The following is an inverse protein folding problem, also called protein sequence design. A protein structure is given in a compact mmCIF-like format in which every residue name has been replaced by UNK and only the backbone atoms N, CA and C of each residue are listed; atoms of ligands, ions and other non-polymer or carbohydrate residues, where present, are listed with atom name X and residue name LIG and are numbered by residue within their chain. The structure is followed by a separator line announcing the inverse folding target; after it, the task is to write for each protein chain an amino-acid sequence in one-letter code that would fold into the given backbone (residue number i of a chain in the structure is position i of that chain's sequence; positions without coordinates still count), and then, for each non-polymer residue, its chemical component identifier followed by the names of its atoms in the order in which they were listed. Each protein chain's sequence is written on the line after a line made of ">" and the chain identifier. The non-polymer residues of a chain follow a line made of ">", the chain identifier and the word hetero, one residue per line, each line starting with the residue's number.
data_IF_110810836594
#
_entry.id   IF_110810836594
#
_cell.length_a   1.000
_cell.length_b   1.000
_cell.length_c   1.000
_cell.angle_alpha   90.00
_cell.angle_beta   90.00
_cell.angle_gamma   90.00
#
_symmetry.space_group_name_H-M   'P 1'
#
loop_
_entity.id
_entity.type
_entity.pdbx_description
1 polymer ?
#
# COMPACT_ATOMS: atom_id res chain seq x y z
N UNK A 1 -22.17 -20.22 -4.14
CA UNK A 1 -23.18 -20.53 -2.89
C UNK A 1 -24.19 -21.98 -3.11
N UNK A 2 -24.43 -22.92 -2.48
CA UNK A 2 -25.23 -23.88 -2.94
C UNK A 2 -26.52 -23.35 -2.18
N UNK A 3 -27.46 -23.17 -3.13
CA UNK A 3 -28.82 -22.53 -2.27
C UNK A 3 -29.97 -23.61 -1.69
N UNK A 4 -29.29 -24.74 -1.54
CA UNK A 4 -29.70 -25.78 -0.65
C UNK A 4 -29.59 -25.45 0.91
N UNK A 5 -28.53 -24.81 1.90
CA UNK A 5 -28.50 -24.48 2.41
C UNK A 5 -29.06 -23.17 3.00
N UNK A 6 -30.28 -23.54 3.83
CA UNK A 6 -31.65 -22.01 4.26
C UNK A 6 -31.00 -21.19 5.64
N UNK A 7 -29.88 -20.46 4.56
CA UNK A 7 -29.06 -19.39 5.48
C UNK A 7 -29.91 -18.12 5.52
N UNK A 8 -30.21 -17.64 6.53
CA UNK A 8 -31.58 -16.23 6.48
C UNK A 8 -30.65 -15.07 5.50
N UNK A 9 -31.62 -14.60 4.67
CA UNK A 9 -31.12 -14.24 3.36
C UNK A 9 -30.51 -12.69 4.21
N UNK A 10 -30.89 -12.23 4.80
CA UNK A 10 -30.05 -10.78 5.74
C UNK A 10 -28.77 -11.19 6.15
N UNK A 11 -28.26 -12.03 6.20
CA UNK A 11 -26.35 -12.52 6.22
C UNK A 11 -26.06 -12.61 4.76
N UNK A 12 -26.98 -12.08 3.75
CA UNK A 12 -25.94 -11.91 2.18
C UNK A 12 -26.44 -10.81 1.91
N UNK A 13 -26.81 -9.41 2.61
CA UNK A 13 -26.92 -8.08 2.16
C UNK A 13 -25.81 -7.47 1.98
N UNK A 14 -24.93 -6.97 1.39
CA UNK A 14 -24.03 -6.00 0.69
C UNK A 14 -24.59 -4.70 0.68
N UNK A 15 -24.30 -3.99 1.37
CA UNK A 15 -24.53 -2.58 1.54
C UNK A 15 -23.28 -1.99 0.96
N UNK A 16 -23.60 -0.97 -0.08
CA UNK A 16 -22.27 -0.48 -0.64
C UNK A 16 -22.41 1.14 -0.72
N UNK A 17 -21.35 1.58 -0.15
CA UNK A 17 -21.48 3.25 -0.06
C UNK A 17 -20.39 3.21 -0.53
N UNK A 18 -20.67 4.67 -1.51
CA UNK A 18 -19.29 4.93 -2.25
C UNK A 18 -18.46 5.72 -1.37
N UNK A 19 -17.18 5.94 -1.87
CA UNK A 19 -16.06 6.50 -0.97
C UNK A 19 -15.57 7.20 -1.71
N UNK A 20 -15.18 9.10 -0.46
CA UNK A 20 -14.63 9.36 -0.79
C UNK A 20 -13.33 9.88 -0.06
N UNK A 21 -12.51 10.98 -0.66
CA UNK A 21 -11.03 10.96 0.70
C UNK A 21 -12.18 11.90 1.66
N UNK A 22 -11.14 11.40 3.02
CA UNK A 22 -11.22 11.92 4.18
C UNK A 22 -11.98 10.81 4.81
N UNK A 23 -12.18 10.99 6.14
CA UNK A 23 -12.91 10.25 6.98
C UNK A 23 -13.76 9.37 6.78
N UNK A 24 -14.01 7.63 6.43
CA UNK A 24 -14.48 6.97 5.86
C UNK A 24 -15.40 5.96 7.32
N UNK A 25 -14.47 6.03 8.00
CA UNK A 25 -14.65 5.37 9.74
C UNK A 25 -14.32 5.91 10.82
N UNK A 26 -15.39 5.98 11.81
CA UNK A 26 -14.58 6.55 13.20
C UNK A 26 -15.92 5.62 14.23
N UNK A 27 -14.94 5.40 14.94
CA UNK A 27 -15.72 4.59 16.14
C UNK A 27 -14.72 5.12 17.54
N UNK A 28 -15.15 4.50 18.90
CA UNK A 28 -14.09 4.57 19.84
C UNK A 28 -12.76 4.23 19.58
N UNK A 29 -12.51 2.74 19.11
CA UNK A 29 -10.99 2.65 18.71
C UNK A 29 -10.29 2.93 17.77
N UNK A 30 -10.83 3.57 16.79
CA UNK A 30 -10.42 3.75 15.62
C UNK A 30 -10.72 4.46 14.37
N UNK A 31 -10.17 5.53 13.98
CA UNK A 31 -10.19 6.79 12.79
C UNK A 31 -9.93 6.11 11.13
N UNK A 32 -10.67 5.96 10.25
CA UNK A 32 -9.94 5.74 8.84
C UNK A 32 -10.39 6.66 8.43
N UNK A 33 -8.92 7.23 7.67
CA UNK A 33 -9.16 8.16 6.43
C UNK A 33 -8.73 7.51 4.99
N UNK A 34 -9.69 7.81 4.05
CA UNK A 34 -9.12 6.89 3.12
C UNK A 34 -8.14 8.63 2.10
N UNK A 35 -7.30 8.61 1.52
CA UNK A 35 -6.81 9.55 0.20
C UNK A 35 -6.06 9.18 -0.66
N UNK A 36 -6.23 10.26 -1.75
CA UNK A 36 -6.54 9.66 -3.11
C UNK A 36 -4.86 9.37 -3.56
N UNK A 37 -4.54 8.09 -3.90
CA UNK A 37 -3.18 8.00 -4.51
C UNK A 37 -3.11 7.85 -5.77
N UNK A 38 -2.28 7.82 -6.69
CA UNK A 38 -2.13 7.82 -7.94
C UNK A 38 -1.68 6.92 -8.84
N UNK A 39 -2.56 5.84 -9.39
CA UNK A 39 -2.72 4.49 -10.03
C UNK A 39 -3.48 4.76 -11.55
N UNK A 40 -3.43 5.40 -12.16
CA UNK A 40 -3.39 5.80 -13.82
C UNK A 40 -3.32 4.43 -14.25
N UNK A 41 -4.51 3.56 -15.14
CA UNK A 41 -5.57 4.17 -15.40
C UNK A 41 -6.69 4.03 -14.43
N UNK A 42 -6.62 3.67 -13.20
CA UNK A 42 -7.87 3.19 -12.39
C UNK A 42 -7.69 4.21 -11.44
N UNK A 43 -8.91 4.61 -11.41
CA UNK A 43 -9.70 6.25 -10.80
C UNK A 43 -10.86 5.63 -10.42
N UNK A 44 -11.32 5.99 -9.11
CA UNK A 44 -10.00 6.85 -8.01
C UNK A 44 -9.62 5.58 -7.54
N UNK A 45 -8.15 6.11 -6.93
CA UNK A 45 -7.60 4.71 -6.33
C UNK A 45 -6.88 5.47 -5.01
N UNK A 46 -7.29 5.12 -3.96
CA UNK A 46 -7.15 5.30 -2.39
C UNK A 46 -5.98 4.69 -1.72
N UNK A 47 -5.16 5.53 -0.73
CA UNK A 47 -4.71 4.54 0.17
C UNK A 47 -5.22 4.59 1.64
N UNK A 48 -5.18 4.13 2.74
CA UNK A 48 -5.77 3.96 3.90
C UNK A 48 -4.74 4.74 4.95
N UNK A 49 -5.23 5.49 5.89
CA UNK A 49 -4.91 5.23 7.18
C UNK A 49 -5.43 5.06 8.30
N UNK A 50 -5.00 4.61 8.90
CA UNK A 50 -6.19 4.16 10.63
C UNK A 50 -5.04 4.69 11.67
N UNK A 51 -5.63 5.20 12.68
CA UNK A 51 -5.24 5.88 13.80
C UNK A 51 -6.04 5.27 15.04
N UNK A 52 -5.06 4.90 15.98
CA UNK A 52 -5.95 3.98 17.32
C UNK A 52 -4.79 4.16 18.38
N UNK A 53 -5.43 4.25 19.20
CA UNK A 53 -4.91 4.48 20.80
C UNK A 53 -3.33 4.48 20.47
N UNK A 54 -3.39 6.28 20.16
CA UNK A 54 -1.66 6.77 20.18
C UNK A 54 -0.78 5.57 19.09
N UNK A 55 -1.11 4.76 17.89
CA UNK A 55 -0.64 3.97 17.06
C UNK A 55 -0.92 4.45 15.59
N UNK A 56 -0.47 4.32 14.63
CA UNK A 56 -0.78 4.85 13.52
C UNK A 56 -0.26 3.91 11.78
N UNK A 57 -0.75 3.59 11.16
CA UNK A 57 -0.63 2.82 10.10
C UNK A 57 -0.93 3.14 8.88
N UNK A 58 -0.15 3.60 8.09
CA UNK A 58 -0.84 3.87 6.31
C UNK A 58 -0.66 2.59 5.79
N UNK A 59 -1.67 2.12 4.57
CA UNK A 59 -1.36 1.20 3.48
C UNK A 59 -1.50 2.21 2.62
N UNK A 60 -0.56 1.75 1.25
CA UNK A 60 -0.15 2.41 0.34
C UNK A 60 -1.60 2.64 -0.65
N UNK A 61 -1.99 1.29 -0.95
CA UNK A 61 -2.31 0.56 -2.31
C UNK A 61 -1.15 1.04 -3.50
N UNK A 62 -1.70 0.26 -4.71
CA UNK A 62 -0.94 0.55 -5.42
C UNK A 62 -1.17 1.74 -6.19
N UNK A 63 0.15 2.33 -6.11
CA UNK A 63 0.21 4.14 -6.88
C UNK A 63 2.13 4.20 -7.07
N UNK A 64 1.90 5.43 -7.62
CA UNK A 64 3.31 6.10 -8.24
C UNK A 64 3.27 7.18 -6.82
N UNK A 65 4.65 7.24 -6.23
CA UNK A 65 4.88 8.07 -5.23
C UNK A 65 4.01 9.36 -5.54
N UNK A 66 3.51 9.90 -4.34
CA UNK A 66 2.90 11.19 -4.05
C UNK A 66 2.97 11.86 -3.19
N UNK A 67 3.14 13.52 -3.14
CA UNK A 67 2.38 13.83 -2.12
C UNK A 67 2.01 14.29 -0.86
N UNK A 68 0.38 13.67 -1.05
CA UNK A 68 -0.55 13.01 -0.93
C UNK A 68 -0.41 12.13 -0.08
N UNK A 69 0.43 10.82 -0.27
CA UNK A 69 0.84 10.04 0.30
C UNK A 69 2.04 10.10 1.57
N UNK A 70 2.40 10.63 0.78
CA UNK A 70 3.33 11.28 2.05
C UNK A 70 2.94 12.46 3.22
N UNK A 71 2.07 12.80 3.07
CA UNK A 71 1.29 14.02 3.97
C UNK A 71 0.70 12.74 4.96
N UNK A 72 -0.08 11.95 4.31
CA UNK A 72 -0.69 11.16 5.13
C UNK A 72 -0.07 9.83 6.30
N UNK A 73 1.51 9.82 5.59
CA UNK A 73 1.98 8.79 6.18
C UNK A 73 3.31 9.59 6.86
N UNK A 74 3.11 10.68 7.20
CA UNK A 74 4.62 11.43 7.59
C UNK A 74 4.03 11.21 9.10
N UNK A 75 5.04 10.56 9.95
CA UNK A 75 5.18 10.21 11.27
C UNK A 75 4.84 8.95 11.74
N UNK A 76 4.13 8.92 10.90
CA UNK A 76 3.26 6.87 11.07
C UNK A 76 4.45 5.39 11.86
N UNK A 77 3.11 5.10 12.50
CA UNK A 77 4.16 4.17 13.33
C UNK A 77 4.71 2.70 12.47
N UNK A 78 3.38 2.64 11.21
CA UNK A 78 3.84 1.74 9.91
C UNK A 78 3.61 2.28 8.69
N UNK A 79 3.96 2.42 7.77
CA UNK A 79 3.51 2.00 6.11
C UNK A 79 4.17 1.01 5.56
N UNK A 80 2.79 0.99 5.27
CA UNK A 80 2.49 -0.73 4.34
C UNK A 80 2.46 -0.23 3.09
N UNK A 81 3.62 -0.65 1.73
CA UNK A 81 3.75 -0.23 0.50
C UNK A 81 3.98 -0.67 -0.28
N UNK A 82 3.61 -0.91 -1.21
CA UNK A 82 3.58 -1.83 -2.22
C UNK A 82 5.17 -1.65 -3.22
N UNK A 83 5.79 -2.19 -3.83
CA UNK A 83 7.09 -2.34 -4.58
C UNK A 83 7.30 -2.86 -5.37
N UNK A 84 7.86 -2.46 -6.75
CA UNK A 84 8.82 -3.07 -7.76
C UNK A 84 10.30 -2.84 -7.95
N UNK A 85 10.84 -3.92 -8.64
CA UNK A 85 12.29 -3.60 -9.18
C UNK A 85 12.40 -3.17 -9.99
N UNK A 86 12.89 -1.90 -10.93
CA UNK A 86 12.98 -1.77 -11.94
C UNK A 86 13.72 -2.85 -12.95
N UNK A 87 14.67 -3.57 -12.73
CA UNK A 87 15.77 -4.43 -13.11
C UNK A 87 14.85 -5.85 -13.94
N UNK A 88 13.70 -6.25 -13.21
CA UNK A 88 12.89 -7.33 -13.49
C UNK A 88 12.25 -6.92 -14.75
N UNK A 89 11.56 -5.66 -15.11
CA UNK A 89 11.22 -5.27 -16.45
C UNK A 89 12.23 -4.98 -17.53
N UNK A 90 13.46 -5.39 -17.07
CA UNK A 90 14.66 -5.07 -18.11
C UNK A 90 14.71 -5.77 -19.57
N UNK A 91 14.04 -7.29 -19.36
CA UNK A 91 14.05 -8.63 -19.56
C UNK A 91 12.46 -9.16 -20.17
N UNK A 92 11.43 -8.11 -19.75
CA UNK A 92 10.53 -9.01 -20.35
C UNK A 92 10.35 -8.43 -21.86
N UNK A 93 9.45 -9.78 -22.38
CA UNK A 93 8.85 -10.04 -23.55
C UNK A 93 8.02 -8.95 -24.09
N UNK A 94 7.59 -7.68 -23.46
CA UNK A 94 7.29 -6.40 -23.87
C UNK A 94 7.12 -5.30 -23.52
N UNK A 95 7.99 -4.65 -24.17
CA UNK A 95 8.56 -2.87 -23.36
C UNK A 95 7.04 -2.21 -23.12
N UNK A 96 6.17 -2.43 -23.75
CA UNK A 96 5.00 -1.50 -23.71
C UNK A 96 4.36 -2.00 -22.40
N UNK A 97 4.01 -3.21 -21.99
CA UNK A 97 3.77 -4.01 -20.46
C UNK A 97 4.72 -3.25 -19.57
N UNK A 98 5.87 -3.50 -20.01
CA UNK A 98 7.45 -3.10 -18.66
C UNK A 98 6.54 -1.63 -18.42
N UNK A 99 7.15 -0.68 -19.27
CA UNK A 99 6.92 0.53 -19.23
C UNK A 99 5.15 1.13 -18.49
N UNK A 100 4.23 0.39 -18.74
CA UNK A 100 3.13 0.29 -17.99
C UNK A 100 3.23 0.15 -16.86
N UNK A 101 3.69 -0.73 -16.65
CA UNK A 101 3.94 -1.33 -14.80
C UNK A 101 4.58 -0.42 -14.10
N UNK A 102 5.67 0.11 -14.46
CA UNK A 102 6.69 1.09 -14.12
C UNK A 102 5.68 2.45 -13.94
N UNK A 103 5.33 2.95 -14.77
CA UNK A 103 4.15 3.93 -14.62
C UNK A 103 3.18 3.41 -13.89
N UNK A 104 2.72 2.52 -13.10
CA UNK A 104 1.63 2.34 -12.58
C UNK A 104 2.16 2.23 -10.88
N UNK A 105 3.16 1.42 -10.14
CA UNK A 105 3.90 1.62 -9.30
C UNK A 105 4.94 2.28 -9.06
N UNK A 106 5.29 2.05 -7.74
CA UNK A 106 6.83 2.66 -7.07
C UNK A 106 7.83 1.50 -7.30
N UNK A 107 8.91 2.45 -7.55
CA UNK A 107 10.31 1.29 -7.38
C UNK A 107 10.25 1.30 -6.24
N UNK A 108 11.01 0.16 -5.76
CA UNK A 108 12.06 0.48 -4.44
C UNK A 108 12.93 1.33 -3.74
N UNK A 109 13.45 1.96 -5.00
CA UNK A 109 14.23 2.98 -4.58
C UNK A 109 13.56 4.25 -4.29
N UNK A 110 12.32 4.54 -4.67
CA UNK A 110 11.35 5.26 -4.42
C UNK A 110 10.66 5.12 -3.62
N UNK A 111 10.30 3.90 -2.76
CA UNK A 111 9.71 3.44 -1.73
C UNK A 111 10.74 3.98 -0.48
N UNK A 112 12.12 3.75 -0.89
CA UNK A 112 12.77 4.53 0.11
C UNK A 112 12.95 5.82 0.42
N UNK A 113 12.62 6.53 -0.67
CA UNK A 113 12.42 7.86 -0.46
C UNK A 113 11.27 8.48 -0.15
N UNK A 114 9.90 8.35 -0.15
CA UNK A 114 8.84 8.08 0.53
C UNK A 114 8.72 8.14 1.78
N UNK A 115 9.43 6.81 2.33
CA UNK A 115 9.79 6.11 3.90
C UNK A 115 10.27 7.46 4.41
N UNK A 116 11.92 7.84 3.48
CA UNK A 116 12.55 8.47 4.54
C UNK A 116 11.41 10.58 4.84
N UNK A 117 11.21 10.64 3.43
CA UNK A 117 10.24 11.71 3.64
C UNK A 117 8.94 12.06 4.32
N UNK A 118 8.30 10.81 4.34
CA UNK A 118 7.35 10.61 5.52
C UNK A 118 7.45 10.78 6.76
N UNK A 119 9.52 10.34 7.58
CA UNK A 119 9.41 9.86 8.17
C UNK A 119 8.92 8.65 9.19
N UNK A 120 8.65 8.02 8.46
CA UNK A 120 8.20 6.37 9.04
C UNK A 120 8.75 5.85 10.26
N UNK A 121 8.45 4.95 10.98
CA UNK A 121 8.78 4.30 12.27
C UNK A 121 9.26 2.88 11.54
N UNK A 122 8.05 2.46 10.55
CA UNK A 122 8.59 0.98 10.18
C UNK A 122 8.05 0.68 8.90
N UNK A 123 8.66 0.77 7.96
CA UNK A 123 8.17 0.36 7.04
C UNK A 123 7.81 -1.15 6.66
N UNK A 124 7.05 -1.52 5.94
CA UNK A 124 6.39 -2.71 5.63
C UNK A 124 6.67 -2.81 4.01
N UNK A 125 7.24 -3.55 2.98
CA UNK A 125 7.25 -4.05 2.15
C UNK A 125 5.72 -4.98 1.55
N UNK A 126 5.29 -4.76 0.98
CA UNK A 126 4.20 -5.72 0.77
C UNK A 126 4.09 -5.48 -1.11
N UNK A 127 2.71 -6.55 -1.86
CA UNK A 127 2.73 -6.08 -3.31
C UNK A 127 3.92 -6.18 -4.35
N UNK A 128 4.93 -7.05 -3.98
CA UNK A 128 6.46 -6.68 -4.25
C UNK A 128 6.13 -7.32 -5.93
N UNK A 129 7.23 -7.50 -6.86
CA UNK A 129 7.11 -7.13 -8.07
C UNK A 129 8.56 -7.19 -8.60
N UNK A 130 9.70 -8.29 -8.67
CA UNK A 130 8.85 -9.75 -8.13
C UNK A 130 8.67 -10.14 -6.90
N UNK A 131 7.86 -11.30 -6.95
CA UNK A 131 7.78 -11.87 -5.39
C UNK A 131 9.02 -12.12 -4.92
N UNK A 132 9.68 -13.09 -5.59
CA UNK A 132 10.64 -13.74 -4.87
C UNK A 132 12.68 -12.87 -4.90
N UNK A 133 12.42 -11.79 -4.46
CA UNK A 133 13.58 -11.01 -4.41
C UNK A 133 14.03 -9.91 -3.33
N UNK A 134 13.50 -10.57 -1.93
CA UNK A 134 13.50 -10.17 -0.54
C UNK A 134 14.91 -9.10 -0.50
N UNK A 135 15.70 -9.78 -0.42
CA UNK A 135 17.57 -8.91 -0.07
C UNK A 135 17.59 -7.67 -1.18
N UNK A 136 17.17 -8.18 -2.28
CA UNK A 136 17.47 -6.82 -3.54
C UNK A 136 17.01 -5.74 -3.41
N UNK A 137 14.74 -5.72 -2.65
CA UNK A 137 14.04 -5.17 -2.41
C UNK A 137 14.68 -4.31 -0.97
N UNK A 138 15.25 -4.71 -0.07
CA UNK A 138 15.57 -4.46 1.19
C UNK A 138 17.07 -3.77 1.15
N UNK A 139 18.38 -4.21 0.44
CA UNK A 139 19.22 -3.31 -0.59
C UNK A 139 18.71 -1.61 -0.94
N UNK A 140 17.75 -1.76 -1.85
CA UNK A 140 17.54 -0.50 -2.36
C UNK A 140 16.65 0.45 -2.11
N UNK A 141 15.78 -0.42 -1.20
CA UNK A 141 15.22 0.75 -0.24
C UNK A 141 16.14 1.39 0.72
N UNK A 142 16.91 0.24 1.79
CA UNK A 142 18.45 0.64 2.16
C UNK A 142 18.98 2.35 1.66
N UNK A 143 19.60 2.31 0.43
CA UNK A 143 20.22 3.65 0.16
C UNK A 143 19.45 4.66 0.66
N UNK A 144 18.06 4.77 0.53
CA UNK A 144 17.46 6.26 0.59
C UNK A 144 17.06 6.50 2.41
N UNK A 145 16.40 4.93 2.79
CA UNK A 145 15.74 5.05 4.40
C UNK A 145 16.68 4.00 4.64
N UNK A 146 17.05 5.06 6.42
CA UNK A 146 17.82 3.94 7.46
C UNK A 146 17.00 3.61 8.44
N UNK A 147 15.57 3.64 8.37
CA UNK A 147 15.00 3.24 9.43
C UNK A 147 14.70 1.72 9.27
N UNK A 148 14.07 1.12 10.10
CA UNK A 148 13.14 -0.59 9.79
C UNK A 148 12.53 -0.79 8.56
N UNK A 149 12.87 -1.74 8.19
CA UNK A 149 12.05 -2.04 6.87
C UNK A 149 12.17 -3.27 6.81
N UNK A 150 11.25 -4.14 6.86
CA UNK A 150 10.79 -5.46 6.36
C UNK A 150 10.17 -6.03 5.24
N UNK A 151 10.35 -6.64 4.34
CA UNK A 151 9.32 -7.74 3.83
C UNK A 151 8.18 -8.15 4.50
N UNK A 152 6.93 -7.85 3.96
CA UNK A 152 5.84 -8.00 4.65
C UNK A 152 5.57 -9.98 4.36
N UNK A 153 4.63 -11.01 5.40
CA UNK A 153 4.11 -11.97 4.70
C UNK A 153 3.18 -12.30 5.78
N UNK A 154 1.82 -13.13 4.65
CA UNK A 154 0.69 -13.58 5.45
C UNK A 154 0.44 -13.95 6.74
N UNK A 155 0.10 -13.20 7.42
CA UNK A 155 -0.24 -13.63 9.42
C UNK A 155 0.94 -12.90 9.99
N UNK A 156 2.01 -11.95 9.90
CA UNK A 156 2.97 -11.80 10.49
C UNK A 156 1.98 -10.48 11.17
N UNK A 157 2.69 -10.31 12.37
CA UNK A 157 2.40 -9.33 13.46
C UNK A 157 3.30 -8.04 13.68
N UNK A 158 3.12 -7.41 14.30
CA UNK A 158 3.73 -6.08 14.30
C UNK A 158 3.74 -5.49 15.74
#
# INVERSE_FOLDING_TARGET
>A
RDLTEKHPGEGATIIVHTLEEGTVYKDEEVTITAFLVDHEPVKPAYGYRFDTYGKSVVISGDTRPTQNLIKHAKGVDILVHEAYLPEHFDNVDSPEVAARLKYYHTSADEVGQVARDAGVKLLVLTHLIPANAEQTFLDRVGKYYKGKTIVGSDLMRF
#
